data_IF_422437317351
#
_entry.id   IF_422437317351
#
_cell.length_a   1.000
_cell.length_b   1.000
_cell.length_c   1.000
_cell.angle_alpha   90.00
_cell.angle_beta   90.00
_cell.angle_gamma   90.00
#
_symmetry.space_group_name_H-M   'P 1'
#
loop_
_entity.id
_entity.type
_entity.pdbx_description
1 polymer ?
#
# COMPACT_ATOMS: atom_id res chain seq x y z
N UNK A 1 -11.20 22.83 -3.59
CA UNK A 1 -11.49 21.21 -3.48
C UNK A 1 -12.29 20.96 -2.54
N UNK A 2 -13.53 20.17 -2.32
CA UNK A 2 -14.43 20.70 -0.76
C UNK A 2 -13.63 18.98 -0.02
N UNK A 3 -13.94 18.69 1.20
CA UNK A 3 -13.69 18.29 2.26
C UNK A 3 -15.08 17.42 2.95
N UNK A 4 -14.99 16.04 2.61
CA UNK A 4 -16.59 15.38 3.53
C UNK A 4 -15.59 14.52 4.42
N UNK A 5 -16.23 14.64 5.82
CA UNK A 5 -16.04 13.68 6.29
C UNK A 5 -16.34 12.77 7.20
N UNK A 6 -15.79 11.51 7.21
CA UNK A 6 -15.69 10.34 7.16
C UNK A 6 -15.69 9.46 8.27
N UNK A 7 -16.50 9.13 8.96
CA UNK A 7 -17.17 8.20 10.06
C UNK A 7 -17.64 7.17 10.01
N UNK A 8 -17.86 6.52 9.13
CA UNK A 8 -17.88 4.69 8.89
C UNK A 8 -17.86 4.92 7.52
N UNK A 9 -17.86 3.54 7.07
CA UNK A 9 -17.35 2.58 5.69
C UNK A 9 -18.60 3.48 4.76
N UNK A 10 -20.13 3.52 5.30
CA UNK A 10 -21.00 3.65 4.22
C UNK A 10 -20.85 5.07 3.69
N UNK A 11 -20.17 6.43 4.45
CA UNK A 11 -19.41 7.41 4.21
C UNK A 11 -18.99 7.28 2.72
N UNK A 12 -17.55 5.99 2.95
CA UNK A 12 -16.96 5.68 1.63
C UNK A 12 -17.92 5.72 0.48
N UNK A 13 -18.69 4.68 0.82
CA UNK A 13 -19.24 4.33 -0.55
C UNK A 13 -20.13 5.14 -0.75
N UNK A 14 -20.42 6.47 -0.12
CA UNK A 14 -21.34 7.07 -0.63
C UNK A 14 -20.43 7.69 -1.60
N UNK A 15 -19.76 8.63 -1.03
CA UNK A 15 -18.47 9.22 -2.05
C UNK A 15 -18.33 8.50 -2.99
N UNK A 16 -17.29 7.06 -3.39
CA UNK A 16 -17.55 6.32 -4.53
C UNK A 16 -18.70 6.75 -5.36
N UNK A 17 -19.99 6.23 -4.98
CA UNK A 17 -20.87 6.28 -5.81
C UNK A 17 -21.21 7.70 -6.38
N UNK A 18 -21.20 8.91 -5.39
CA UNK A 18 -21.39 10.28 -5.99
C UNK A 18 -20.43 10.25 -6.87
N UNK A 19 -19.43 10.12 -6.69
CA UNK A 19 -17.97 10.46 -7.47
C UNK A 19 -18.00 9.32 -9.37
N UNK A 20 -18.37 8.01 -8.78
CA UNK A 20 -18.92 7.67 -10.34
C UNK A 20 -20.01 7.90 -11.28
N UNK A 21 -21.10 8.47 -10.51
CA UNK A 21 -22.15 8.75 -11.10
C UNK A 21 -22.03 10.28 -12.13
N UNK A 22 -21.09 11.03 -11.42
CA UNK A 22 -20.71 12.10 -11.80
C UNK A 22 -19.82 12.34 -13.07
N UNK A 23 -19.20 10.93 -13.00
CA UNK A 23 -18.22 10.53 -14.23
C UNK A 23 -19.41 9.79 -15.29
N UNK A 24 -20.14 9.45 -15.24
CA UNK A 24 -20.95 8.74 -16.13
C UNK A 24 -20.97 7.29 -15.66
N UNK A 25 -20.23 7.01 -15.25
CA UNK A 25 -19.62 5.77 -15.08
C UNK A 25 -20.58 4.72 -14.65
N UNK A 26 -20.59 3.18 -15.46
CA UNK A 26 -21.09 2.20 -15.18
C UNK A 26 -20.51 1.71 -13.77
N UNK A 27 -21.52 0.78 -12.77
CA UNK A 27 -20.23 -0.27 -11.76
C UNK A 27 -19.79 -0.93 -12.46
N UNK A 28 -19.95 -1.98 -13.37
CA UNK A 28 -19.52 -3.05 -13.87
C UNK A 28 -17.54 -2.01 -14.51
N UNK A 29 -18.11 -1.31 -15.36
CA UNK A 29 -16.76 -0.70 -16.04
C UNK A 29 -15.80 -0.12 -14.78
N UNK A 30 -16.12 0.65 -13.94
CA UNK A 30 -15.41 0.70 -12.86
C UNK A 30 -14.41 -0.16 -11.66
N UNK A 31 -15.59 -1.52 -12.14
CA UNK A 31 -15.01 -2.35 -11.21
C UNK A 31 -13.79 -2.91 -11.74
N UNK A 32 -14.26 -3.48 -13.29
CA UNK A 32 -13.14 -3.91 -14.19
C UNK A 32 -12.12 -2.71 -14.17
N UNK A 33 -11.82 -1.86 -14.43
CA UNK A 33 -10.39 -0.90 -14.63
C UNK A 33 -9.90 -0.52 -12.99
N UNK A 34 -10.58 -0.60 -11.49
CA UNK A 34 -10.47 -0.70 -10.92
C UNK A 34 -9.46 -2.19 -10.08
N UNK A 35 -9.70 -2.91 -10.91
CA UNK A 35 -9.20 -4.55 -10.58
C UNK A 35 -10.45 -5.05 -10.03
N UNK A 36 -11.34 -4.96 -9.63
CA UNK A 36 -12.43 -5.34 -8.25
C UNK A 36 -13.75 -6.42 -9.08
N UNK A 37 -13.93 -6.90 -8.03
CA UNK A 37 -15.45 -7.81 -8.90
C UNK A 37 -16.06 -6.97 -8.81
N UNK A 38 -17.67 -7.05 -9.25
CA UNK A 38 -19.07 -6.16 -9.43
C UNK A 38 -19.35 -6.24 -8.17
N UNK A 39 -19.43 -7.48 -7.73
CA UNK A 39 -19.88 -7.98 -6.41
C UNK A 39 -19.35 -7.04 -5.30
N UNK A 40 -18.12 -6.97 -5.13
CA UNK A 40 -17.57 -5.89 -4.12
C UNK A 40 -17.52 -4.27 -4.59
N UNK A 41 -17.54 -4.16 -5.82
CA UNK A 41 -18.13 -2.94 -6.18
C UNK A 41 -19.62 -2.40 -5.23
N UNK A 42 -20.50 -3.34 -5.76
CA UNK A 42 -22.18 -3.09 -5.28
C UNK A 42 -21.81 -3.19 -3.92
N UNK A 43 -20.95 -4.14 -2.83
CA UNK A 43 -20.40 -4.54 -1.59
C UNK A 43 -20.63 -2.53 -0.63
N UNK A 44 -19.16 -2.58 -1.62
CA UNK A 44 -18.38 -1.24 -1.73
C UNK A 44 -19.48 -0.11 -1.56
N UNK A 45 -19.90 0.07 -2.31
CA UNK A 45 -21.05 1.36 -2.57
C UNK A 45 -22.18 1.75 -2.01
N UNK A 46 -22.69 0.30 -1.40
CA UNK A 46 -23.65 0.23 0.16
C UNK A 46 -22.95 0.42 1.17
N UNK A 47 -21.55 0.23 1.51
CA UNK A 47 -21.17 0.68 2.59
C UNK A 47 -20.66 -0.37 3.65
N UNK A 48 -20.88 -1.68 3.18
CA UNK A 48 -20.93 -2.83 3.58
C UNK A 48 -19.37 -2.66 4.63
N UNK A 49 -19.68 -3.31 6.08
CA UNK A 49 -18.28 -3.02 6.97
C UNK A 49 -17.29 -3.77 6.51
N UNK A 50 -16.92 -4.90 5.87
CA UNK A 50 -16.20 -5.78 5.96
C UNK A 50 -15.60 -5.91 4.78
N UNK A 51 -15.72 -4.51 3.68
CA UNK A 51 -15.49 -4.74 2.63
C UNK A 51 -13.67 -4.71 2.92
N UNK A 52 -12.94 -4.52 1.87
CA UNK A 52 -11.62 -4.75 2.28
C UNK A 52 -11.08 -3.13 1.83
N UNK A 53 -10.45 -2.91 2.80
CA UNK A 53 -9.85 -0.91 2.88
C UNK A 53 -9.00 -0.69 1.59
N UNK A 54 -8.05 -2.05 1.68
CA UNK A 54 -6.75 -1.60 0.47
C UNK A 54 -7.40 -1.41 -0.98
N UNK A 55 -8.54 -2.38 -1.25
CA UNK A 55 -9.16 -2.44 -2.77
C UNK A 55 -9.99 -0.72 -2.86
N UNK A 56 -10.63 -0.11 -1.65
CA UNK A 56 -11.53 0.70 -1.79
C UNK A 56 -10.43 1.87 -2.01
N UNK A 57 -9.22 1.78 -1.36
CA UNK A 57 -8.35 3.25 -2.05
C UNK A 57 -8.06 3.21 -3.42
N UNK A 58 -7.89 1.78 -4.27
CA UNK A 58 -7.73 2.06 -5.44
C UNK A 58 -8.98 2.37 -6.35
N UNK A 59 -10.21 1.62 -5.70
CA UNK A 59 -11.05 2.43 -6.22
C UNK A 59 -11.45 4.22 -6.11
N UNK A 60 -11.21 4.91 -4.92
CA UNK A 60 -11.13 5.83 -4.85
C UNK A 60 -9.95 6.62 -5.70
N UNK A 61 -8.45 5.80 -5.86
CA UNK A 61 -7.66 6.78 -6.89
C UNK A 61 -7.99 6.60 -7.92
N UNK A 62 -8.95 5.42 -8.52
CA UNK A 62 -8.89 5.50 -9.75
C UNK A 62 -10.15 6.47 -10.17
N UNK A 63 -11.35 6.69 -9.44
CA UNK A 63 -11.98 8.12 -9.64
C UNK A 63 -11.44 9.66 -8.99
N UNK A 64 -9.77 9.62 -8.88
CA UNK A 64 -9.58 10.58 -9.19
C UNK A 64 -9.82 11.47 -7.69
N UNK A 65 -10.51 10.65 -6.58
CA UNK A 65 -10.71 10.63 -5.31
C UNK A 65 -9.67 10.53 -4.66
N UNK A 66 -9.33 11.76 -3.66
CA UNK A 66 -8.42 11.96 -2.83
C UNK A 66 -8.82 11.73 -1.21
N UNK A 67 -7.94 10.49 -0.72
CA UNK A 67 -8.26 10.26 0.33
C UNK A 67 -7.32 10.77 1.45
N UNK A 68 -7.23 11.15 2.80
CA UNK A 68 -6.70 12.25 3.16
C UNK A 68 -6.84 12.43 4.58
N UNK A 69 -5.97 12.13 5.15
CA UNK A 69 -6.14 12.03 7.18
C UNK A 69 -5.35 13.21 7.52
N UNK A 70 -6.39 13.92 8.27
CA UNK A 70 -6.55 14.86 9.43
C UNK A 70 -6.20 14.48 11.09
N UNK A 71 -4.62 14.94 11.35
CA UNK A 71 -4.33 14.17 13.12
C UNK A 71 -3.66 15.40 13.40
N UNK A 72 -3.44 15.22 14.20
CA UNK A 72 -2.57 16.03 15.64
C UNK A 72 -0.99 16.11 14.95
N UNK A 73 -0.72 17.55 15.45
CA UNK A 73 0.75 17.79 15.10
C UNK A 73 1.67 17.16 15.61
N UNK A 74 1.17 16.03 16.75
CA UNK A 74 2.31 15.28 17.68
C UNK A 74 2.31 13.97 17.16
N UNK A 75 1.20 14.06 16.38
CA UNK A 75 1.18 12.35 15.64
C UNK A 75 1.65 12.68 14.32
N UNK A 76 1.63 13.63 13.92
CA UNK A 76 2.34 13.79 12.12
C UNK A 76 3.96 13.85 12.61
N UNK A 77 4.49 14.58 13.78
CA UNK A 77 6.03 14.41 13.82
C UNK A 77 6.48 13.00 14.36
N UNK A 78 5.30 12.47 15.30
CA UNK A 78 5.97 11.01 15.06
C UNK A 78 6.32 10.18 14.09
N UNK A 79 4.81 10.30 13.00
CA UNK A 79 5.06 9.51 11.77
C UNK A 79 6.22 9.67 10.92
N UNK A 80 6.49 11.23 10.71
CA UNK A 80 8.04 11.76 9.93
C UNK A 80 9.23 10.90 11.07
N UNK A 81 9.27 11.12 12.48
CA UNK A 81 10.53 10.41 12.83
C UNK A 81 10.38 8.93 12.31
N UNK A 82 9.49 8.38 12.44
CA UNK A 82 9.10 6.59 11.82
C UNK A 82 9.93 6.32 10.96
N UNK A 83 9.15 6.82 9.96
CA UNK A 83 9.31 7.26 8.22
C UNK A 83 11.34 7.57 7.71
N UNK A 84 11.79 8.48 8.34
CA UNK A 84 12.69 8.74 8.46
C UNK A 84 14.32 7.59 8.49
N UNK A 85 13.44 6.99 10.05
CA UNK A 85 14.05 5.78 10.56
C UNK A 85 14.53 4.82 9.57
N UNK A 86 13.08 4.65 9.12
CA UNK A 86 12.35 3.16 8.20
C UNK A 86 12.96 3.06 6.91
N UNK A 87 13.56 4.38 6.54
CA UNK A 87 14.19 4.87 5.09
C UNK A 87 15.55 4.76 5.53
N UNK A 88 16.26 5.11 6.56
CA UNK A 88 17.64 5.31 7.15
C UNK A 88 17.87 3.58 7.11
N UNK A 89 17.29 2.65 7.51
CA UNK A 89 16.71 1.31 7.70
C UNK A 89 17.17 0.53 6.53
N UNK A 90 16.49 0.83 5.59
CA UNK A 90 16.09 0.40 4.02
C UNK A 90 17.41 0.55 3.38
N UNK A 91 18.19 1.96 3.66
CA UNK A 91 19.01 2.55 2.66
C UNK A 91 20.63 1.61 3.34
N UNK A 92 21.01 1.62 4.70
CA UNK A 92 22.11 0.78 5.19
C UNK A 92 21.67 -0.61 4.66
N UNK A 93 20.62 -1.19 4.74
CA UNK A 93 20.66 -2.83 4.14
C UNK A 93 21.34 -2.80 2.95
N UNK A 94 20.42 -1.52 1.78
CA UNK A 94 20.34 -1.88 0.14
C UNK A 94 22.41 -1.73 0.01
N UNK A 95 22.71 -0.35 0.87
CA UNK A 95 24.31 -0.87 1.01
C UNK A 95 25.10 -1.83 1.52
N UNK A 96 24.95 -2.59 2.36
CA UNK A 96 25.11 -4.25 2.89
C UNK A 96 25.37 -5.09 1.98
N UNK A 97 24.13 -5.49 1.26
CA UNK A 97 23.82 -6.15 -0.07
C UNK A 97 24.43 -5.91 -1.26
N UNK A 98 25.02 -4.38 -1.44
CA UNK A 98 25.86 -3.78 -2.48
C UNK A 98 26.97 -4.17 -2.43
N UNK A 99 27.56 -4.59 -0.85
CA UNK A 99 29.24 -5.03 -0.76
C UNK A 99 29.20 -6.15 -0.96
N UNK A 100 28.49 -6.88 -0.86
CA UNK A 100 28.20 -8.99 -0.87
C UNK A 100 28.30 -9.38 -2.32
N UNK A 101 27.88 -8.29 -3.82
CA UNK A 101 28.26 -8.83 -4.97
C UNK A 101 29.12 -8.85 -5.52
N UNK A 102 30.28 -9.17 -4.94
CA UNK A 102 31.27 -8.76 -5.70
C UNK A 102 32.28 -10.64 -5.33
N UNK A 103 31.87 -11.31 -6.20
CA UNK A 103 32.50 -12.53 -5.92
C UNK A 103 33.72 -12.97 -6.47
N UNK A 104 34.65 -13.26 -5.56
CA UNK A 104 35.95 -13.04 -5.68
C UNK A 104 37.28 -13.30 -4.88
N UNK A 105 37.07 -14.09 -3.29
CA UNK A 105 38.58 -14.34 -2.56
C UNK A 105 38.17 -15.15 -1.01
N UNK A 106 37.24 -16.12 -1.61
CA UNK A 106 37.38 -17.48 -0.71
C UNK A 106 37.77 -18.77 -1.48
N UNK A 107 39.04 -19.10 -2.14
CA UNK A 107 39.44 -20.28 -2.84
C UNK A 107 39.26 -21.31 -1.82
N UNK A 108 38.54 -22.81 -2.38
CA UNK A 108 38.27 -23.90 -1.51
C UNK A 108 39.76 -23.91 -0.62
N UNK A 109 39.48 -24.20 0.51
CA UNK A 109 40.14 -24.70 1.33
C UNK A 109 40.37 -26.56 1.34
N UNK A 110 41.12 -27.10 0.75
CA UNK A 110 41.52 -28.08 0.65
C UNK A 110 42.40 -28.71 2.02
N UNK A 111 40.75 -29.81 2.39
CA UNK A 111 41.34 -30.66 3.89
C UNK A 111 42.23 -31.75 3.63
N UNK A 112 43.41 -31.08 4.53
CA UNK A 112 44.02 -32.02 4.41
C UNK A 112 43.59 -33.44 5.35
N UNK A 113 44.04 -34.21 4.55
CA UNK A 113 43.36 -35.71 4.74
C UNK A 113 44.49 -36.17 5.58
N UNK A 114 44.44 -36.12 6.84
CA UNK A 114 45.23 -36.44 7.75
C UNK A 114 45.51 -38.12 7.75
N UNK A 115 46.18 -39.07 6.84
CA UNK A 115 46.58 -40.34 7.08
C UNK A 115 46.87 -40.63 8.83
N UNK A 116 46.55 -41.20 9.57
CA UNK A 116 47.20 -42.18 10.70
C UNK A 116 46.94 -43.25 10.71
N UNK A 117 48.72 -44.07 10.37
CA UNK A 117 48.46 -45.69 10.67
C UNK A 117 47.80 -46.17 11.91
#
# INVERSE_FOLDING_TARGET
MKNYLINNVGDIGQVIRAARKAHGVRQDDLAGSAGVSHVYMRDLEHGKETVQMGRALKVLKELGVRFTLEMPDDVHERLMRDQEKAALLKAKRALFESHELSPGAIGPVRSARVERK
#
